data_IF_059886397483
#
_entry.id   IF_059886397483
#
_cell.length_a   1.000
_cell.length_b   1.000
_cell.length_c   1.000
_cell.angle_alpha   90.00
_cell.angle_beta   90.00
_cell.angle_gamma   90.00
#
_symmetry.space_group_name_H-M   'P 1'
#
loop_
_entity.id
_entity.type
_entity.pdbx_description
1 polymer ?
#
# COMPACT_ATOMS: atom_id res chain seq x y z
N UNK A 1 -13.98 5.89 33.23
CA UNK A 1 -15.10 6.59 32.99
C UNK A 1 -15.12 7.19 31.67
N UNK A 2 -14.34 7.61 30.82
CA UNK A 2 -14.23 8.00 29.50
C UNK A 2 -14.81 6.43 28.71
N UNK A 3 -14.56 5.45 29.01
CA UNK A 3 -15.39 4.53 28.47
C UNK A 3 -16.63 4.06 28.02
N UNK A 4 -17.49 4.81 29.03
CA UNK A 4 -18.84 4.55 29.25
C UNK A 4 -19.26 5.81 28.74
N UNK A 5 -19.14 6.86 28.71
CA UNK A 5 -19.17 7.91 27.55
C UNK A 5 -19.12 7.84 26.31
N UNK A 6 -18.33 6.88 25.75
CA UNK A 6 -18.00 6.95 24.54
C UNK A 6 -19.14 5.26 23.79
N UNK A 7 -19.43 4.41 24.74
CA UNK A 7 -20.68 4.15 24.50
C UNK A 7 -21.77 4.61 23.97
N UNK A 8 -21.67 5.83 25.00
CA UNK A 8 -23.50 6.37 24.68
C UNK A 8 -23.17 7.20 23.48
N UNK A 9 -21.87 7.65 22.73
CA UNK A 9 -22.19 8.28 21.93
C UNK A 9 -22.30 7.31 19.98
N UNK A 10 -21.76 6.11 20.49
CA UNK A 10 -22.16 5.09 19.50
C UNK A 10 -23.83 4.76 19.58
N UNK A 11 -24.37 5.01 21.08
CA UNK A 11 -26.22 5.01 20.82
C UNK A 11 -26.61 6.22 20.61
N UNK A 12 -26.13 7.18 20.05
CA UNK A 12 -26.71 7.93 19.22
C UNK A 12 -26.73 8.00 17.61
N UNK A 13 -25.42 7.31 17.71
CA UNK A 13 -25.45 7.15 16.38
C UNK A 13 -26.18 5.68 15.69
N UNK A 14 -26.59 4.90 17.24
CA UNK A 14 -27.28 3.73 16.51
C UNK A 14 -28.85 3.79 16.38
N UNK A 15 -29.27 5.01 16.78
CA UNK A 15 -30.64 5.15 16.70
C UNK A 15 -31.92 5.48 15.47
N UNK A 16 -30.54 5.20 14.76
CA UNK A 16 -31.07 5.39 12.91
C UNK A 16 -31.22 3.83 12.12
N UNK A 17 -30.40 2.72 13.15
CA UNK A 17 -30.66 1.13 12.91
C UNK A 17 -31.16 0.22 14.02
N UNK A 18 -32.14 -0.32 13.54
CA UNK A 18 -32.54 -0.94 14.78
C UNK A 18 -31.77 -1.55 15.46
N UNK A 19 -32.15 -2.01 16.97
CA UNK A 19 -32.27 -3.14 17.99
C UNK A 19 -30.55 -3.36 18.46
N UNK A 20 -29.46 -2.84 18.11
CA UNK A 20 -28.43 -3.68 18.61
C UNK A 20 -28.23 -3.83 20.03
N UNK A 21 -27.67 -5.00 19.87
CA UNK A 21 -26.86 -5.56 21.74
C UNK A 21 -25.84 -4.93 22.09
N UNK A 22 -25.93 -3.65 22.87
CA UNK A 22 -25.12 -2.98 23.46
C UNK A 22 -23.58 -4.09 24.01
N UNK A 23 -24.41 -5.42 24.81
CA UNK A 23 -23.54 -6.50 25.21
C UNK A 23 -22.54 -6.94 23.89
N UNK A 24 -23.12 -7.63 22.65
CA UNK A 24 -22.50 -7.78 21.44
C UNK A 24 -21.67 -6.73 21.18
N UNK A 25 -21.58 -5.25 21.09
CA UNK A 25 -20.40 -4.47 20.64
C UNK A 25 -19.82 -4.17 21.53
N UNK A 26 -20.30 -4.47 22.61
CA UNK A 26 -18.70 -4.47 23.93
C UNK A 26 -18.33 -5.79 23.78
N UNK A 27 -18.74 -6.65 23.39
CA UNK A 27 -17.71 -7.94 23.23
C UNK A 27 -17.15 -8.17 22.05
N UNK A 28 -17.33 -7.10 21.05
CA UNK A 28 -16.71 -7.20 19.61
C UNK A 28 -15.43 -6.28 20.18
N UNK A 29 -15.39 -5.48 21.11
CA UNK A 29 -14.78 -4.34 21.45
C UNK A 29 -13.64 -4.75 21.94
N UNK A 30 -14.37 -5.58 23.28
CA UNK A 30 -13.10 -6.20 24.39
C UNK A 30 -12.25 -7.69 23.13
N UNK A 31 -13.00 -8.33 22.48
CA UNK A 31 -12.33 -9.30 21.59
C UNK A 31 -11.24 -8.90 20.70
N UNK A 32 -11.39 -7.42 20.00
CA UNK A 32 -10.45 -6.84 19.04
C UNK A 32 -9.34 -6.65 20.49
N UNK A 33 -9.50 -6.10 21.32
CA UNK A 33 -8.31 -5.56 22.57
C UNK A 33 -7.77 -6.74 23.28
N UNK A 34 -8.30 -7.93 23.33
CA UNK A 34 -7.84 -8.85 23.77
C UNK A 34 -7.09 -9.78 23.04
N UNK A 35 -7.53 -10.02 21.42
CA UNK A 35 -6.62 -10.96 20.35
C UNK A 35 -5.90 -10.27 19.28
N UNK A 36 -6.95 -9.06 18.82
CA UNK A 36 -6.11 -8.05 17.23
C UNK A 36 -4.98 -7.59 17.81
N UNK A 37 -5.03 -6.96 18.91
CA UNK A 37 -4.65 -5.81 19.11
C UNK A 37 -2.96 -6.54 20.27
N UNK A 38 -3.17 -7.49 20.45
CA UNK A 38 -1.78 -8.68 21.13
C UNK A 38 -1.61 -9.81 20.32
N UNK A 39 -2.13 -9.87 19.23
CA UNK A 39 -1.67 -10.78 18.43
C UNK A 39 0.30 -10.23 18.02
N UNK A 40 0.84 -11.44 17.91
CA UNK A 40 2.45 -10.87 18.04
C UNK A 40 2.61 -11.05 16.58
N UNK A 41 1.73 -10.68 15.77
CA UNK A 41 2.34 -10.50 14.13
C UNK A 41 3.14 -9.56 13.72
N UNK A 42 4.65 -9.90 13.57
CA UNK A 42 5.19 -8.72 12.42
C UNK A 42 5.34 -7.65 12.55
N UNK A 43 4.63 -7.10 12.61
CA UNK A 43 4.55 -5.35 12.87
C UNK A 43 5.68 -4.82 14.47
N UNK A 44 6.78 -4.99 14.08
CA UNK A 44 8.15 -4.33 14.71
C UNK A 44 7.22 -3.08 15.58
N UNK A 45 7.19 -3.23 17.01
CA UNK A 45 6.69 -1.81 18.18
C UNK A 45 8.20 -1.20 17.37
N UNK A 46 7.60 0.19 16.65
CA UNK A 46 8.36 0.84 16.02
C UNK A 46 8.45 1.75 17.53
N UNK A 47 9.44 2.72 18.56
CA UNK A 47 9.30 3.16 20.00
C UNK A 47 8.33 3.97 20.10
N UNK A 48 7.16 4.12 19.31
CA UNK A 48 5.81 5.31 19.28
C UNK A 48 4.91 4.50 18.62
N UNK A 49 4.77 3.57 19.17
CA UNK A 49 2.76 2.85 19.33
C UNK A 49 3.10 1.67 17.86
N UNK A 50 2.22 0.85 18.26
CA UNK A 50 1.69 -0.46 17.66
C UNK A 50 0.28 0.28 16.86
N UNK A 51 0.24 -0.13 15.62
CA UNK A 51 -0.66 0.38 14.89
C UNK A 51 -1.91 -0.23 15.20
N UNK A 52 -2.08 -1.05 15.96
CA UNK A 52 -3.41 -2.24 16.42
C UNK A 52 -3.84 -1.57 17.17
N UNK A 53 -3.29 -1.04 18.29
CA UNK A 53 -2.92 -0.17 19.83
C UNK A 53 -3.22 1.22 18.95
N UNK A 54 -3.04 1.60 18.08
CA UNK A 54 -2.92 3.26 17.35
C UNK A 54 -4.66 3.06 17.11
N UNK A 55 -5.00 2.53 16.29
CA UNK A 55 -6.80 2.14 15.69
C UNK A 55 -7.28 1.93 16.89
N UNK A 56 -7.25 1.00 17.82
CA UNK A 56 -7.77 1.16 19.21
C UNK A 56 -8.14 2.10 20.44
N UNK A 57 -7.03 2.78 20.40
CA UNK A 57 -6.68 4.41 20.63
C UNK A 57 -7.92 4.95 20.64
N UNK A 58 -7.80 5.24 18.75
CA UNK A 58 -8.19 6.03 18.01
C UNK A 58 -9.83 5.81 18.39
N UNK A 59 -9.79 4.44 18.06
CA UNK A 59 -11.58 3.84 18.33
C UNK A 59 -12.21 4.42 19.60
N UNK A 60 -11.20 5.02 20.61
CA UNK A 60 -11.84 5.33 21.87
C UNK A 60 -12.19 6.74 22.01
N UNK A 61 -11.41 7.83 20.64
CA UNK A 61 -11.88 8.70 20.43
C UNK A 61 -12.71 9.44 19.24
N UNK A 62 -12.64 8.42 18.53
CA UNK A 62 -13.88 8.54 17.07
C UNK A 62 -14.74 7.38 17.10
N UNK A 63 -16.27 7.53 17.27
CA UNK A 63 -17.53 6.64 16.94
C UNK A 63 -17.22 6.20 15.74
N UNK A 64 -16.42 6.47 14.37
CA UNK A 64 -16.39 6.53 13.31
C UNK A 64 -15.49 4.90 13.37
N UNK A 65 -14.64 5.50 13.66
CA UNK A 65 -13.29 4.61 13.97
C UNK A 65 -13.68 3.19 15.02
N UNK A 66 -14.59 3.53 15.50
CA UNK A 66 -15.17 2.40 16.63
C UNK A 66 -16.16 2.00 16.00
N UNK A 67 -16.95 1.99 14.78
CA UNK A 67 -17.23 0.84 14.22
C UNK A 67 -16.81 0.34 12.81
N UNK A 68 -15.47 0.79 12.83
CA UNK A 68 -14.96 0.38 12.05
C UNK A 68 -13.91 -1.21 12.50
N UNK A 69 -13.28 -0.94 13.65
CA UNK A 69 -13.27 -1.99 14.60
C UNK A 69 -14.28 -2.41 15.24
N UNK A 70 -15.55 -2.61 15.23
CA UNK A 70 -16.67 -3.87 15.30
C UNK A 70 -16.76 -4.01 13.98
N UNK A 71 -16.63 -3.58 13.21
CA UNK A 71 -16.58 -4.45 11.51
C UNK A 71 -15.66 -5.25 11.28
N UNK A 72 -14.17 -4.86 11.42
CA UNK A 72 -13.09 -5.78 11.13
C UNK A 72 -13.11 -6.85 12.23
N UNK A 73 -13.73 -6.60 13.49
CA UNK A 73 -13.56 -8.00 14.78
C UNK A 73 -14.85 -8.92 14.40
N UNK A 74 -16.28 -8.40 13.61
CA UNK A 74 -17.37 -9.38 13.85
C UNK A 74 -16.62 -9.81 12.29
N UNK A 75 -15.96 -9.26 11.19
CA UNK A 75 -15.89 -10.18 10.49
C UNK A 75 -14.58 -11.22 10.39
N UNK A 76 -13.77 -11.31 11.85
CA UNK A 76 -12.36 -11.78 12.14
C UNK A 76 -13.42 -13.31 13.04
N UNK A 77 -14.35 -12.79 13.93
CA UNK A 77 -14.91 -13.80 14.49
C UNK A 77 -15.72 -14.61 13.27
N UNK A 78 -16.54 -13.83 12.63
CA UNK A 78 -17.14 -15.01 11.73
C UNK A 78 -16.59 -16.20 11.13
N UNK A 79 -15.01 -15.89 10.50
CA UNK A 79 -14.20 -17.44 10.51
C UNK A 79 -14.48 -18.66 11.08
N UNK A 80 -15.02 -18.15 12.59
CA UNK A 80 -14.91 -18.91 13.51
C UNK A 80 -16.50 -19.32 13.52
N UNK A 81 -17.38 -18.53 14.00
CA UNK A 81 -18.94 -18.64 13.78
C UNK A 81 -19.36 -17.48 12.97
N UNK A 82 -20.13 -18.69 12.05
CA UNK A 82 -20.73 -18.12 10.79
C UNK A 82 -22.18 -17.49 10.74
N UNK A 83 -22.76 -17.58 12.04
CA UNK A 83 -23.80 -16.77 12.74
C UNK A 83 -23.83 -15.25 12.70
N UNK A 84 -22.09 -14.41 12.67
CA UNK A 84 -21.67 -13.27 13.06
C UNK A 84 -21.78 -12.78 11.78
N UNK A 85 -21.61 -13.28 10.68
CA UNK A 85 -21.16 -12.67 9.28
C UNK A 85 -21.96 -11.93 8.95
N UNK A 86 -23.50 -12.08 9.27
CA UNK A 86 -24.87 -10.77 8.88
C UNK A 86 -24.19 -9.86 9.75
N UNK A 87 -24.08 -9.93 10.98
CA UNK A 87 -23.82 -8.55 11.92
C UNK A 87 -22.44 -8.09 11.15
N UNK A 88 -21.27 -8.86 10.81
CA UNK A 88 -20.20 -8.30 9.90
C UNK A 88 -20.65 -7.28 8.98
N UNK A 89 -21.62 -7.85 7.89
CA UNK A 89 -22.16 -7.33 6.60
C UNK A 89 -22.87 -5.95 7.39
N UNK A 90 -23.59 -5.94 8.03
CA UNK A 90 -24.43 -4.83 8.32
C UNK A 90 -23.10 -3.45 9.47
N UNK A 91 -22.25 -3.57 9.86
CA UNK A 91 -21.26 -3.03 10.27
C UNK A 91 -20.58 -2.51 8.94
N UNK A 92 -19.74 -3.03 7.95
CA UNK A 92 -19.86 -2.64 6.77
C UNK A 92 -20.91 -1.63 6.01
N UNK A 93 -21.27 -1.96 6.02
CA UNK A 93 -22.97 -0.68 5.26
C UNK A 93 -22.69 0.37 6.39
N UNK A 94 -22.77 0.59 7.46
CA UNK A 94 -22.24 1.83 8.05
C UNK A 94 -21.39 2.29 8.00
N UNK A 95 -19.80 1.61 8.64
CA UNK A 95 -18.61 1.87 7.80
C UNK A 95 -18.78 3.15 6.47
N UNK A 96 -19.32 2.19 5.20
CA UNK A 96 -19.39 3.04 4.14
C UNK A 96 -20.56 4.14 4.13
N UNK A 97 -21.43 4.03 5.54
CA UNK A 97 -22.26 5.21 5.17
C UNK A 97 -21.56 6.45 5.76
N UNK A 98 -20.85 6.32 7.07
CA UNK A 98 -20.12 7.19 7.50
C UNK A 98 -19.04 7.65 6.86
N UNK A 99 -18.14 6.70 5.96
CA UNK A 99 -17.15 7.20 5.14
C UNK A 99 -17.65 8.65 4.13
N UNK A 100 -18.85 8.19 3.80
CA UNK A 100 -19.90 8.96 2.75
C UNK A 100 -20.18 10.16 3.42
N UNK A 101 -20.29 10.40 4.84
CA UNK A 101 -20.78 11.93 5.67
C UNK A 101 -19.28 12.18 5.98
N UNK A 102 -18.19 11.17 6.60
CA UNK A 102 -17.08 12.22 7.39
C UNK A 102 -16.64 13.46 6.01
N UNK A 103 -16.00 14.14 7.17
CA UNK A 103 -15.49 15.49 6.73
C UNK A 103 -13.81 15.17 7.51
N UNK A 104 -13.56 14.63 8.21
CA UNK A 104 -12.67 14.03 9.39
C UNK A 104 -11.21 13.03 8.35
N UNK A 105 -10.56 13.55 7.97
CA UNK A 105 -9.54 12.91 7.21
C UNK A 105 -8.90 11.53 7.81
N UNK A 106 -8.37 11.98 8.68
CA UNK A 106 -7.74 10.59 9.71
C UNK A 106 -9.33 9.44 9.72
N UNK A 107 -10.46 9.55 10.43
CA UNK A 107 -11.03 8.71 10.53
C UNK A 107 -11.26 7.84 9.05
N UNK A 108 -11.57 8.89 7.88
CA UNK A 108 -11.82 8.28 6.52
C UNK A 108 -10.56 7.68 6.36
N UNK A 109 -9.18 7.46 6.76
CA UNK A 109 -8.35 7.02 6.08
C UNK A 109 -7.60 5.23 7.05
N UNK A 110 -8.26 5.67 8.24
CA UNK A 110 -8.53 4.60 9.29
C UNK A 110 -9.73 3.81 8.48
N UNK A 111 -10.91 4.02 8.52
CA UNK A 111 -11.79 3.74 8.16
C UNK A 111 -11.68 2.86 6.50
N UNK A 112 -11.03 3.55 5.41
CA UNK A 112 -10.50 2.62 4.21
C UNK A 112 -9.96 1.68 4.52
N UNK A 113 -8.05 1.89 5.40
CA UNK A 113 -7.93 0.75 5.95
C UNK A 113 -8.24 -0.38 6.48
N UNK A 114 -9.43 -0.49 7.32
CA UNK A 114 -10.04 -0.87 8.22
C UNK A 114 -11.00 -1.97 6.57
N UNK A 115 -11.80 -0.89 6.29
CA UNK A 115 -12.45 -1.83 4.93
C UNK A 115 -11.60 -2.90 3.64
N UNK A 116 -10.58 -1.89 2.78
CA UNK A 116 -9.66 -2.80 2.77
C UNK A 116 -9.11 -4.02 3.27
N UNK A 117 -8.61 -4.27 4.73
CA UNK A 117 -8.31 -5.20 5.55
C UNK A 117 -9.00 -6.15 5.13
N UNK A 118 -10.79 -5.93 5.56
CA UNK A 118 -11.84 -6.97 5.11
C UNK A 118 -11.91 -7.61 4.22
N UNK A 119 -11.83 -7.19 2.99
CA UNK A 119 -12.45 -7.37 1.50
C UNK A 119 -10.85 -8.13 1.21
N UNK A 120 -9.45 -7.88 1.17
CA UNK A 120 -8.21 -8.98 0.70
C UNK A 120 -9.00 -10.18 1.73
N UNK A 121 -8.86 -10.63 2.75
CA UNK A 121 -9.87 -11.60 3.63
C UNK A 121 -11.11 -12.42 3.15
N UNK A 122 -11.93 -11.34 2.31
CA UNK A 122 -13.18 -12.65 1.89
C UNK A 122 -12.75 -13.41 0.55
N UNK A 123 -11.56 -12.70 0.09
CA UNK A 123 -11.21 -13.77 -1.19
C UNK A 123 -10.59 -14.34 -0.86
N UNK A 124 -9.65 -14.97 -0.07
CA UNK A 124 -9.34 -16.01 0.78
C UNK A 124 -10.63 -17.19 0.89
N UNK A 125 -11.40 -17.43 1.00
CA UNK A 125 -12.14 -17.88 1.79
C UNK A 125 -13.80 -18.15 0.20
N UNK A 126 -12.64 -18.18 -1.19
CA UNK A 126 -13.31 -19.51 -2.30
C UNK A 126 -13.89 -18.64 -3.03
N UNK A 127 -13.92 -17.86 -3.90
CA UNK A 127 -14.04 -17.23 -5.26
C UNK A 127 -13.15 -16.87 -6.59
N UNK A 128 -13.27 -18.00 -7.05
CA UNK A 128 -12.85 -18.06 -8.55
C UNK A 128 -13.06 -16.75 -9.77
N UNK A 129 -13.13 -15.90 -9.34
CA UNK A 129 -13.64 -14.52 -10.49
C UNK A 129 -12.23 -14.35 -10.91
N UNK A 130 -12.22 -14.37 -12.15
CA UNK A 130 -11.80 -14.10 -13.41
C UNK A 130 -10.74 -12.12 -13.34
N UNK A 131 -9.13 -13.05 -13.23
CA UNK A 131 -8.23 -12.03 -13.20
C UNK A 131 -8.26 -10.45 -13.88
N UNK A 132 -8.75 -11.08 -15.56
CA UNK A 132 -8.84 -9.98 -16.02
C UNK A 132 -9.99 -8.47 -15.90
N UNK A 133 -11.11 -8.62 -15.09
CA UNK A 133 -11.91 -7.96 -14.18
C UNK A 133 -11.28 -7.18 -13.08
N UNK A 134 -10.46 -7.23 -12.35
CA UNK A 134 -9.70 -7.18 -11.27
C UNK A 134 -9.18 -5.53 -11.52
N UNK A 135 -8.37 -6.18 -12.83
CA UNK A 135 -6.80 -5.41 -13.51
C UNK A 135 -7.02 -4.19 -14.32
N UNK A 136 -8.32 -4.35 -14.85
CA UNK A 136 -8.75 -3.47 -15.86
C UNK A 136 -9.86 -1.93 -15.44
N UNK A 137 -9.19 -1.68 -14.06
CA UNK A 137 -9.79 -0.48 -12.85
C UNK A 137 -11.43 -0.97 -12.72
N UNK A 138 -12.00 -2.30 -12.85
CA UNK A 138 -13.20 -2.23 -12.57
C UNK A 138 -13.97 -3.17 -11.02
N UNK A 139 -12.40 -2.52 -10.18
CA UNK A 139 -12.60 -3.16 -8.72
C UNK A 139 -13.84 -1.78 -8.15
N UNK A 140 -14.79 -1.94 -8.12
CA UNK A 140 -15.90 -1.46 -8.06
C UNK A 140 -15.58 -0.35 -6.61
N UNK A 141 -15.00 -1.17 -5.62
CA UNK A 141 -14.72 -0.96 -3.95
C UNK A 141 -13.70 0.35 -4.26
N UNK A 142 -12.82 0.25 -4.95
CA UNK A 142 -11.62 1.38 -5.40
C UNK A 142 -12.37 2.68 -6.07
N UNK A 143 -12.97 2.47 -6.89
CA UNK A 143 -13.93 3.44 -7.70
C UNK A 143 -15.21 4.21 -6.65
N UNK A 144 -15.76 3.21 -5.78
CA UNK A 144 -16.61 3.37 -4.66
C UNK A 144 -15.79 4.23 -3.37
N UNK A 145 -14.64 3.74 -3.14
CA UNK A 145 -13.48 4.63 -2.12
C UNK A 145 -13.70 5.90 -2.98
N UNK A 146 -13.30 6.13 -3.94
CA UNK A 146 -13.08 7.03 -4.68
C UNK A 146 -13.64 7.97 -4.83
N UNK A 147 -14.96 7.42 -5.37
CA UNK A 147 -16.44 8.03 -5.63
C UNK A 147 -16.66 9.17 -4.33
N UNK A 148 -16.47 8.27 -3.43
CA UNK A 148 -16.84 8.48 -1.97
C UNK A 148 -15.81 9.72 -1.04
N UNK A 149 -14.62 9.55 -1.10
CA UNK A 149 -13.42 10.17 -0.79
C UNK A 149 -13.40 11.19 -1.66
N UNK A 150 -13.67 11.60 -2.67
CA UNK A 150 -13.60 12.19 -4.06
C UNK A 150 -14.96 13.58 -3.44
N UNK A 151 -15.87 13.49 -2.45
CA UNK A 151 -17.20 14.21 -2.56
C UNK A 151 -16.18 14.90 -1.61
N UNK A 152 -15.70 14.43 0.08
CA UNK A 152 -15.67 15.05 0.99
C UNK A 152 -14.51 16.43 0.86
N UNK A 153 -13.41 16.35 0.12
CA UNK A 153 -12.65 17.78 0.03
C UNK A 153 -13.17 18.79 -0.14
N UNK A 154 -12.30 20.08 0.43
CA UNK A 154 -13.41 21.52 0.09
C UNK A 154 -12.95 21.70 -1.50
N UNK A 155 -13.64 21.94 -2.36
CA UNK A 155 -14.18 22.59 -3.56
C UNK A 155 -12.96 22.77 -4.39
N UNK A 156 -12.39 21.38 -4.92
CA UNK A 156 -11.98 21.68 -6.67
C UNK A 156 -12.51 20.39 -7.04
N UNK A 157 -13.91 20.61 -7.78
CA UNK A 157 -14.10 19.28 -9.08
C UNK A 157 -13.38 18.99 -9.68
N UNK A 158 -12.35 17.99 -9.31
CA UNK A 158 -11.71 17.51 -9.97
C UNK A 158 -10.13 16.53 -9.16
N UNK A 159 -9.97 17.24 -8.45
CA UNK A 159 -8.45 16.24 -7.70
C UNK A 159 -9.42 15.16 -6.76
N UNK A 160 -8.44 13.92 -6.73
CA UNK A 160 -8.41 12.85 -6.40
C UNK A 160 -7.84 12.82 -4.86
N UNK A 161 -8.60 12.51 -3.80
CA UNK A 161 -8.33 12.71 -2.83
C UNK A 161 -6.65 12.08 -2.54
N UNK A 162 -6.32 10.78 -3.62
CA UNK A 162 -4.81 10.52 -3.82
C UNK A 162 -4.41 11.29 -4.31
N UNK A 163 -4.06 12.50 -4.90
CA UNK A 163 -3.38 13.35 -5.53
C UNK A 163 -2.20 13.73 -4.78
N UNK A 164 -1.00 14.19 -4.96
CA UNK A 164 0.18 14.45 -3.99
C UNK A 164 -0.12 15.55 -3.69
N UNK A 165 -1.02 16.67 -4.49
CA UNK A 165 -1.45 17.66 -3.19
C UNK A 165 -1.75 17.55 -2.10
N UNK A 166 -2.69 16.77 -2.08
CA UNK A 166 -3.46 16.25 -1.10
C UNK A 166 -2.65 15.40 0.08
N UNK A 167 -2.02 14.61 -0.04
CA UNK A 167 -1.17 14.06 0.34
C UNK A 167 -0.16 14.47 0.86
N UNK A 168 0.96 16.00 0.33
CA UNK A 168 1.27 16.37 0.69
C UNK A 168 1.22 17.74 2.00
N UNK A 169 -0.33 17.61 1.87
CA UNK A 169 -0.76 18.07 3.03
C UNK A 169 -1.37 18.20 4.50
N UNK A 170 -1.09 16.37 4.45
CA UNK A 170 -1.28 15.51 5.70
C UNK A 170 -0.04 14.82 5.99
N UNK A 171 1.32 14.77 5.43
CA UNK A 171 2.51 14.65 5.97
C UNK A 171 3.31 15.48 6.44
N UNK A 172 3.69 15.23 7.14
CA UNK A 172 4.81 16.10 8.20
C UNK A 172 6.05 15.95 7.28
N UNK A 173 6.58 17.75 7.10
CA UNK A 173 7.14 18.54 6.00
C UNK A 173 8.59 17.88 7.30
N UNK A 174 9.05 17.53 8.21
CA UNK A 174 9.91 18.06 9.10
C UNK A 174 10.67 15.98 8.74
N UNK A 175 9.87 15.08 8.61
CA UNK A 175 10.20 14.12 8.44
C UNK A 175 9.76 13.44 7.36
N UNK A 176 9.50 14.09 6.47
CA UNK A 176 9.58 13.66 4.59
C UNK A 176 10.50 12.92 4.05
N UNK A 177 11.85 12.96 4.56
CA UNK A 177 12.58 12.15 3.73
C UNK A 177 13.11 11.28 5.21
N UNK A 178 12.02 11.02 6.14
CA UNK A 178 12.69 10.23 6.79
C UNK A 178 11.91 8.56 6.36
N UNK A 179 12.74 7.62 6.27
CA UNK A 179 12.28 6.04 5.91
C UNK A 179 11.22 5.46 7.04
N UNK A 180 10.10 5.40 6.51
CA UNK A 180 9.33 4.40 7.69
C UNK A 180 9.46 3.19 7.50
N UNK A 181 9.25 2.75 8.76
CA UNK A 181 10.19 1.28 9.36
C UNK A 181 8.86 0.27 8.76
N UNK A 182 7.88 0.57 8.77
CA UNK A 182 6.89 -0.77 7.77
C UNK A 182 6.82 -0.35 6.36
N UNK A 183 6.85 0.57 5.93
CA UNK A 183 6.85 0.74 4.44
C UNK A 183 7.89 0.53 3.73
N UNK A 184 9.10 0.96 4.24
CA UNK A 184 10.38 0.56 3.90
C UNK A 184 10.90 1.98 3.19
N UNK A 185 9.62 3.18 2.58
CA UNK A 185 9.88 4.05 1.61
C UNK A 185 9.59 5.20 2.48
N UNK A 186 10.49 6.82 2.22
CA UNK A 186 10.17 7.45 2.85
C UNK A 186 8.66 8.43 1.72
N UNK A 187 8.16 9.58 2.88
CA UNK A 187 7.07 10.07 2.49
C UNK A 187 7.33 11.04 0.85
N UNK A 188 8.54 11.36 0.81
CA UNK A 188 9.12 11.98 -0.24
C UNK A 188 9.23 11.11 -1.34
N UNK A 189 9.63 9.56 -1.17
CA UNK A 189 9.56 8.85 -2.13
C UNK A 189 8.04 7.99 -2.66
N UNK A 190 7.50 7.98 -1.33
CA UNK A 190 5.71 7.82 -1.90
C UNK A 190 5.05 8.90 -2.61
N UNK A 191 5.25 10.15 -2.61
CA UNK A 191 4.67 10.95 -3.30
C UNK A 191 5.40 11.13 -4.80
N UNK A 192 6.44 11.27 -4.72
CA UNK A 192 7.10 10.71 -6.20
C UNK A 192 6.82 9.73 -7.06
N UNK A 193 6.33 8.18 -6.46
CA UNK A 193 5.63 7.12 -6.74
C UNK A 193 4.16 7.76 -7.26
N UNK A 194 3.79 8.48 -6.68
CA UNK A 194 2.20 8.97 -6.44
C UNK A 194 1.89 9.74 -8.44
N UNK A 195 2.83 10.86 -8.16
CA UNK A 195 3.00 11.93 -9.25
C UNK A 195 3.60 10.70 -10.58
N UNK A 196 4.54 9.80 -10.45
CA UNK A 196 4.57 8.73 -11.39
C UNK A 196 3.16 8.03 -12.18
N UNK A 197 2.60 7.92 -11.43
CA UNK A 197 1.38 6.92 -10.99
C UNK A 197 -0.08 7.97 -12.03
N UNK A 198 0.28 9.05 -11.62
CA UNK A 198 -0.65 10.09 -12.14
C UNK A 198 -0.41 10.37 -13.36
N UNK A 199 1.28 10.71 -13.84
CA UNK A 199 1.68 10.94 -15.29
C UNK A 199 1.25 9.76 -16.22
N UNK A 200 1.24 8.39 -15.83
CA UNK A 200 0.74 7.58 -16.31
C UNK A 200 -1.01 7.45 -16.82
N UNK A 201 -1.53 7.80 -15.81
CA UNK A 201 -3.22 8.25 -16.07
C UNK A 201 -3.52 9.25 -16.95
N UNK A 202 -2.68 10.23 -16.82
CA UNK A 202 -2.60 11.39 -17.81
C UNK A 202 -2.43 10.90 -19.28
N UNK A 203 -1.07 10.46 -19.52
CA UNK A 203 -0.96 9.57 -21.05
C UNK A 203 -1.28 8.59 -21.56
N UNK A 204 -2.39 7.96 -20.83
CA UNK A 204 -3.42 6.80 -21.17
C UNK A 204 -5.14 7.91 -21.89
N UNK A 205 -5.16 8.58 -20.71
CA UNK A 205 -6.40 9.90 -20.77
C UNK A 205 -6.18 10.12 -21.99
N UNK A 206 -4.86 10.48 -22.36
CA UNK A 206 -5.02 11.75 -23.52
C UNK A 206 -4.28 11.42 -24.65
N UNK A 207 -5.19 10.51 -25.95
CA UNK A 207 -4.49 10.34 -27.35
C UNK A 207 -3.48 11.21 -27.80
N UNK A 208 -2.97 10.58 -28.91
CA UNK A 208 -1.83 11.03 -30.03
C UNK A 208 -1.87 12.71 -29.71
N UNK A 209 -1.77 13.16 -28.85
CA UNK A 209 -1.55 15.02 -29.50
C UNK A 209 0.21 15.05 -29.13
N UNK A 210 1.09 15.78 -30.27
CA UNK A 210 2.08 16.09 -29.61
C UNK A 210 2.57 17.25 -29.00
N UNK A 211 1.68 17.98 -28.96
CA UNK A 211 2.00 19.16 -27.81
C UNK A 211 2.10 18.73 -26.19
N UNK A 212 1.10 17.73 -26.07
CA UNK A 212 0.64 17.21 -24.94
C UNK A 212 1.84 16.42 -24.12
N UNK A 213 2.44 15.28 -25.24
CA UNK A 213 3.42 14.42 -25.17
C UNK A 213 5.11 15.22 -24.86
N UNK A 214 4.91 16.53 -25.48
CA UNK A 214 5.83 17.60 -25.31
C UNK A 214 5.66 17.86 -23.33
N UNK A 215 5.07 17.87 -23.02
CA UNK A 215 4.69 18.10 -21.38
C UNK A 215 5.06 16.57 -20.82
N UNK A 216 4.57 15.46 -20.91
CA UNK A 216 4.56 14.87 -20.31
C UNK A 216 5.71 14.14 -19.97
N UNK A 217 6.68 14.42 -21.09
CA UNK A 217 7.81 14.70 -21.36
C UNK A 217 8.85 15.33 -20.21
N UNK A 218 8.64 16.28 -20.42
CA UNK A 218 9.07 17.48 -19.57
C UNK A 218 9.23 17.58 -17.89
N UNK A 219 7.75 16.61 -17.74
CA UNK A 219 7.20 16.53 -16.31
C UNK A 219 7.77 14.67 -15.71
N UNK A 220 8.25 13.58 -16.36
CA UNK A 220 8.81 13.04 -16.61
C UNK A 220 10.13 13.15 -16.34
N UNK A 221 10.77 14.12 -17.16
CA UNK A 221 12.41 14.21 -16.50
C UNK A 221 12.46 15.07 -15.37
N UNK A 222 11.70 15.93 -15.02
CA UNK A 222 11.69 16.24 -13.51
C UNK A 222 11.68 15.58 -13.08
N UNK A 223 10.70 14.52 -12.96
CA UNK A 223 10.70 13.46 -11.94
C UNK A 223 11.50 12.86 -11.88
N UNK A 224 12.48 12.67 -12.87
CA UNK A 224 13.59 11.84 -12.86
C UNK A 224 14.59 12.01 -11.70
N UNK A 225 14.83 13.72 -12.55
CA UNK A 225 16.31 14.54 -11.70
C UNK A 225 15.75 14.25 -10.44
N UNK A 226 14.52 14.41 -9.44
CA UNK A 226 13.71 14.51 -8.22
C UNK A 226 14.11 13.16 -7.82
N UNK A 227 13.79 12.43 -8.15
CA UNK A 227 14.51 10.72 -8.02
C UNK A 227 15.66 10.56 -7.88
N UNK A 228 16.75 11.47 -8.65
CA UNK A 228 18.37 11.24 -8.59
C UNK A 228 18.54 11.92 -7.41
N UNK A 229 18.13 12.76 -7.06
CA UNK A 229 18.33 13.75 -6.37
C UNK A 229 17.97 13.55 -4.51
N UNK A 230 16.85 12.36 -4.76
CA UNK A 230 16.06 12.02 -3.58
C UNK A 230 16.99 11.32 -2.40
N UNK A 231 17.05 12.03 -1.08
CA UNK A 231 17.54 11.98 0.00
C UNK A 231 16.86 11.12 1.40
N UNK A 232 17.27 9.81 1.48
CA UNK A 232 16.57 9.54 2.38
C UNK A 232 17.20 9.04 3.78
N UNK A 233 16.58 8.95 4.98
CA UNK A 233 17.31 8.69 5.60
C UNK A 233 16.63 7.76 6.85
N UNK A 234 16.98 6.92 7.86
CA UNK A 234 17.30 6.83 9.26
C UNK A 234 16.37 7.12 9.92
N UNK A 235 15.60 6.96 10.99
CA UNK A 235 15.61 7.73 12.10
C UNK A 235 16.48 7.25 12.86
N UNK A 236 17.28 8.43 13.59
CA UNK A 236 18.61 8.15 14.69
C UNK A 236 18.30 7.54 15.62
N UNK A 237 16.95 6.72 16.23
CA UNK A 237 16.75 6.16 17.38
C UNK A 237 17.21 4.52 16.57
N UNK A 238 16.38 4.40 15.53
CA UNK A 238 16.60 2.69 15.01
C UNK A 238 18.24 2.54 14.32
N UNK A 239 18.91 3.88 13.72
CA UNK A 239 20.23 4.05 13.84
C UNK A 239 21.07 3.86 14.97
N UNK A 240 20.51 3.79 15.67
CA UNK A 240 21.33 3.53 17.35
C UNK A 240 20.86 2.20 18.18
N UNK A 241 19.99 1.66 18.08
CA UNK A 241 19.43 0.80 18.70
C UNK A 241 19.56 -0.79 17.71
N UNK A 242 19.34 -0.81 16.44
CA UNK A 242 19.82 -1.70 15.49
C UNK A 242 20.03 -1.22 14.26
N UNK A 243 21.59 -1.41 14.15
CA UNK A 243 21.90 -0.58 13.01
C UNK A 243 22.00 -1.46 11.90
N UNK A 244 21.93 -2.95 12.57
CA UNK A 244 21.64 -3.54 10.66
C UNK A 244 20.41 -3.65 10.29
N UNK A 245 18.56 -3.58 11.04
CA UNK A 245 17.97 -3.13 10.82
C UNK A 245 17.81 -2.10 10.20
N UNK A 246 18.58 -0.77 10.23
CA UNK A 246 18.68 0.63 9.82
C UNK A 246 19.47 0.68 7.91
N UNK A 247 20.23 -0.87 8.14
CA UNK A 247 20.62 -0.92 6.85
C UNK A 247 19.72 -1.48 5.97
N UNK A 248 18.73 -2.36 6.39
CA UNK A 248 18.29 -3.03 5.54
C UNK A 248 17.13 -2.00 5.13
N UNK A 249 16.74 -1.40 6.03
CA UNK A 249 15.52 -0.29 5.56
C UNK A 249 16.65 1.12 4.58
N UNK A 250 17.73 1.43 4.70
CA UNK A 250 18.28 1.89 3.17
C UNK A 250 18.44 0.98 2.32
N UNK A 251 18.47 -0.08 2.26
CA UNK A 251 18.65 -1.28 1.23
C UNK A 251 17.06 -1.01 0.70
N UNK A 252 15.86 -1.15 1.25
CA UNK A 252 14.56 -1.05 0.61
C UNK A 252 13.86 0.00 0.44
N UNK A 253 14.78 1.32 0.90
CA UNK A 253 14.42 2.36 0.43
C UNK A 253 15.42 2.74 -1.28
N UNK A 254 16.73 2.74 -1.26
CA UNK A 254 17.05 3.24 -2.67
C UNK A 254 16.59 1.64 -3.37
N UNK A 255 16.15 0.47 -3.19
CA UNK A 255 15.29 -0.49 -4.19
C UNK A 255 14.15 0.29 -4.05
N UNK A 256 13.55 0.83 -3.96
CA UNK A 256 12.49 1.82 -4.06
C UNK A 256 12.59 2.83 -5.29
N UNK A 257 13.28 3.42 -4.64
CA UNK A 257 13.64 4.57 -5.34
C UNK A 257 14.08 4.26 -6.97
N UNK A 258 14.96 3.27 -7.34
CA UNK A 258 15.43 2.33 -8.52
C UNK A 258 14.02 1.76 -8.95
N UNK A 259 13.39 1.34 -8.74
CA UNK A 259 12.35 0.47 -8.71
C UNK A 259 10.94 1.56 -9.71
N UNK A 260 11.43 3.43 -8.83
CA UNK A 260 10.74 4.14 -9.32
C UNK A 260 11.08 4.68 -10.76
N UNK A 261 12.34 4.87 -10.86
CA UNK A 261 12.84 5.31 -11.65
C UNK A 261 12.76 4.02 -13.17
N UNK A 262 13.04 2.51 -12.41
CA UNK A 262 12.75 1.74 -13.75
C UNK A 262 11.06 2.19 -14.12
N UNK A 263 10.19 1.97 -13.67
CA UNK A 263 8.79 2.30 -13.70
C UNK A 263 8.71 3.97 -15.05
N UNK A 264 9.72 5.05 -14.81
CA UNK A 264 9.28 6.23 -15.23
C UNK A 264 10.27 5.84 -16.59
N UNK A 265 11.25 5.07 -16.85
CA UNK A 265 11.70 4.32 -17.96
C UNK A 265 10.57 3.86 -18.76
N UNK A 266 9.89 2.97 -18.12
CA UNK A 266 8.96 2.44 -19.23
C UNK A 266 8.07 3.16 -19.58
N UNK A 267 7.42 4.01 -19.21
CA UNK A 267 6.49 4.97 -19.50
C UNK A 267 7.05 6.08 -20.73
N UNK A 268 8.23 6.45 -20.39
CA UNK A 268 8.97 7.09 -21.81
C UNK A 268 8.89 6.56 -22.83
N UNK A 269 9.97 4.70 -22.81
CA UNK A 269 10.24 3.93 -23.76
C UNK A 269 9.10 3.68 -24.36
N UNK A 270 7.62 3.74 -23.93
CA UNK A 270 6.50 2.74 -24.39
C UNK A 270 6.16 4.44 -25.86
N UNK A 271 6.44 5.57 -25.14
CA UNK A 271 5.60 6.47 -25.67
C UNK A 271 6.96 6.94 -27.01
N UNK A 272 7.83 6.98 -26.85
CA UNK A 272 8.67 6.75 -28.02
C UNK A 272 9.10 6.19 -28.87
N UNK A 273 8.17 4.67 -29.05
CA UNK A 273 8.36 3.43 -29.76
C UNK A 273 6.89 3.33 -30.72
N UNK A 274 6.07 4.27 -30.37
CA UNK A 274 4.71 4.53 -30.67
C UNK A 274 4.75 5.84 -32.05
N UNK A 275 5.90 6.59 -31.69
CA UNK A 275 5.93 7.54 -32.55
C UNK A 275 6.91 7.77 -34.07
N UNK A 276 7.43 6.75 -34.09
CA UNK A 276 9.06 5.87 -35.00
C UNK A 276 8.75 6.51 -36.43
N UNK A 277 8.22 7.90 -36.94
CA UNK A 277 9.24 7.85 -38.36
C UNK A 277 10.54 8.61 -38.05
N UNK A 278 11.59 8.15 -37.74
CA UNK A 278 12.63 8.15 -38.40
C UNK A 278 13.97 9.60 -37.76
N UNK A 279 14.90 8.89 -37.19
CA UNK A 279 16.40 9.88 -37.63
C UNK A 279 16.99 8.98 -36.90
N UNK A 280 18.56 9.06 -37.27
CA UNK A 280 19.75 7.61 -36.50
C UNK A 280 20.30 8.23 -35.11
N UNK A 281 20.01 9.53 -34.58
CA UNK A 281 20.70 9.90 -33.00
C UNK A 281 19.56 9.82 -32.39
N UNK A 282 18.23 9.25 -32.82
CA UNK A 282 17.53 8.52 -31.48
C UNK A 282 17.41 7.57 -31.09
N UNK A 283 18.72 6.43 -31.97
CA UNK A 283 18.58 5.34 -31.52
C UNK A 283 20.18 4.75 -30.66
N UNK A 284 20.86 5.92 -30.45
CA UNK A 284 22.11 5.78 -29.69
C UNK A 284 21.50 5.99 -28.35
N UNK A 285 20.36 7.17 -28.28
CA UNK A 285 19.98 7.39 -26.71
C UNK A 285 18.71 6.60 -26.35
N UNK A 286 18.14 5.88 -26.73
CA UNK A 286 17.47 4.72 -26.86
C UNK A 286 18.23 3.48 -26.10
N UNK A 287 18.99 3.37 -26.84
CA UNK A 287 20.27 2.17 -26.63
C UNK A 287 20.96 2.45 -24.77
N UNK A 288 20.68 4.20 -24.85
CA UNK A 288 21.66 4.64 -23.62
C UNK A 288 20.68 4.14 -22.42
N UNK A 289 19.41 4.78 -22.94
CA UNK A 289 18.11 4.05 -21.69
C UNK A 289 17.72 2.69 -21.38
N UNK A 290 18.16 1.66 -22.29
CA UNK A 290 17.97 0.41 -22.22
C UNK A 290 18.95 0.03 -21.20
N UNK A 291 20.25 0.60 -21.27
CA UNK A 291 21.23 -0.26 -20.32
C UNK A 291 21.42 1.08 -19.29
N UNK A 292 20.96 1.82 -18.79
CA UNK A 292 20.16 2.72 -17.71
C UNK A 292 19.25 1.57 -17.02
N UNK A 293 18.28 1.34 -17.39
CA UNK A 293 17.23 0.69 -17.29
C UNK A 293 17.69 -0.84 -16.46
N UNK A 294 18.39 -1.51 -17.58
CA UNK A 294 19.34 -3.04 -16.89
C UNK A 294 20.10 -2.72 -15.68
N UNK A 295 20.90 -1.49 -15.84
CA UNK A 295 21.64 -1.46 -14.61
C UNK A 295 20.67 -0.94 -13.08
N UNK A 296 19.22 -0.30 -13.54
CA UNK A 296 18.54 -0.55 -12.17
C UNK A 296 18.03 -1.71 -11.56
N UNK A 297 17.52 -2.15 -12.35
CA UNK A 297 16.89 -4.01 -12.50
C UNK A 297 18.49 -4.63 -11.69
N UNK A 298 19.11 -4.86 -11.92
CA UNK A 298 20.44 -5.98 -11.63
C UNK A 298 20.64 -4.98 -9.81
N UNK A 299 20.74 -3.67 -9.95
CA UNK A 299 21.22 -3.04 -8.70
C UNK A 299 19.92 -3.75 -7.54
N UNK A 300 18.91 -3.25 -8.39
CA UNK A 300 17.44 -3.91 -7.04
C UNK A 300 18.15 -5.36 -6.86
N UNK A 301 18.12 -5.98 -7.44
CA UNK A 301 18.16 -7.72 -7.46
C UNK A 301 18.72 -7.77 -6.00
N UNK A 302 20.70 -6.95 -6.89
CA UNK A 302 21.48 -6.87 -5.50
C UNK A 302 20.88 -6.77 -4.11
N UNK A 303 20.28 -5.48 -4.21
CA UNK A 303 20.01 -5.08 -2.49
C UNK A 303 18.58 -5.71 -1.95
N UNK A 304 17.75 -6.27 -2.94
CA UNK A 304 17.08 -7.52 -2.36
C UNK A 304 17.10 -8.39 -1.85
N UNK A 305 18.47 -9.69 -2.80
CA UNK A 305 18.99 -9.99 -1.93
C UNK A 305 19.81 -10.73 -1.24
N UNK A 306 20.49 -9.33 -0.44
CA UNK A 306 21.23 -8.61 0.29
C UNK A 306 20.42 -8.18 1.53
N UNK A 307 19.19 -7.79 1.50
CA UNK A 307 18.36 -7.66 2.65
C UNK A 307 18.00 -9.63 3.08
N UNK A 308 17.09 -9.90 1.82
CA UNK A 308 17.08 -11.29 2.15
C UNK A 308 18.02 -12.25 2.35
N UNK A 309 19.17 -11.77 2.42
CA UNK A 309 20.34 -12.97 3.26
C UNK A 309 20.49 -12.25 4.59
N UNK A 310 20.85 -11.31 4.72
CA UNK A 310 21.32 -10.73 6.13
C UNK A 310 20.24 -11.00 7.18
N UNK A 311 18.76 -10.79 6.62
CA UNK A 311 17.51 -10.55 7.76
C UNK A 311 17.28 -12.54 8.13
N UNK A 312 17.13 -12.66 9.66
CA UNK A 312 17.46 -14.39 9.81
C UNK A 312 15.35 -14.20 9.36
N UNK A 313 14.68 -13.56 9.51
CA UNK A 313 12.86 -12.93 9.52
C UNK A 313 13.05 -12.08 8.69
N UNK A 314 12.31 -12.09 7.81
CA UNK A 314 11.96 -11.02 7.01
C UNK A 314 11.09 -9.83 7.83
N UNK A 315 11.29 -8.71 7.38
CA UNK A 315 10.82 -7.40 7.95
C UNK A 315 9.37 -7.09 7.20
N UNK A 316 8.64 -6.55 7.35
CA UNK A 316 7.32 -5.99 7.21
C UNK A 316 7.62 -4.95 5.67
N UNK A 317 8.59 -4.30 6.26
CA UNK A 317 9.16 -3.48 4.86
C UNK A 317 10.33 -4.17 4.06
N UNK A 318 10.22 -5.35 3.49
CA UNK A 318 10.89 -5.66 2.54
C UNK A 318 11.11 -5.58 1.25
N UNK A 319 11.64 -5.19 0.45
CA UNK A 319 11.82 -4.37 -1.11
C UNK A 319 11.13 -5.14 -1.73
N UNK A 320 9.52 -5.85 -1.25
CA UNK A 320 8.48 -6.58 -2.58
C UNK A 320 8.64 -5.70 -3.92
N UNK A 321 7.89 -4.44 -3.64
CA UNK A 321 7.46 -3.39 -4.52
C UNK A 321 8.51 -3.59 -5.63
N UNK A 322 9.86 -3.54 -5.27
CA UNK A 322 11.05 -3.25 -6.27
C UNK A 322 11.02 -4.26 -7.02
N UNK A 323 11.01 -5.53 -6.14
CA UNK A 323 11.51 -6.83 -6.13
C UNK A 323 10.27 -7.26 -7.76
N UNK A 324 9.23 -6.78 -7.91
CA UNK A 324 7.79 -7.27 -8.31
C UNK A 324 8.09 -6.52 -9.70
N UNK A 325 8.67 -4.92 -9.57
CA UNK A 325 8.72 -3.83 -10.58
C UNK A 325 9.80 -4.45 -11.22
N UNK A 326 10.90 -4.69 -10.86
CA UNK A 326 12.09 -5.30 -11.54
C UNK A 326 11.91 -6.90 -12.14
N UNK A 327 11.12 -7.34 -11.51
CA UNK A 327 10.76 -8.97 -12.24
C UNK A 327 9.44 -8.53 -13.42
N UNK A 328 8.76 -7.47 -13.38
CA UNK A 328 7.67 -7.02 -14.80
C UNK A 328 8.44 -6.65 -15.33
N UNK A 329 9.87 -5.87 -14.91
CA UNK A 329 10.38 -5.11 -15.98
C UNK A 329 11.61 -5.65 -17.09
N UNK A 330 11.44 -7.47 -17.14
CA UNK A 330 13.05 -8.50 -17.60
C UNK A 330 12.76 -8.96 -18.93
N UNK A 331 13.09 -9.10 -19.55
CA UNK A 331 13.02 -9.53 -21.19
C UNK A 331 14.38 -10.96 -21.15
N UNK A 332 14.70 -10.66 -19.91
CA UNK A 332 15.90 -11.70 -20.41
C UNK A 332 15.82 -12.79 -19.04
N UNK A 333 15.57 -13.95 -19.49
CA UNK A 333 15.22 -15.32 -18.71
C UNK A 333 16.43 -15.41 -17.37
N UNK A 334 17.70 -15.31 -17.50
CA UNK A 334 18.45 -15.55 -16.28
C UNK A 334 18.17 -14.43 -15.62
N UNK A 335 18.06 -13.10 -16.11
CA UNK A 335 17.67 -12.50 -14.21
C UNK A 335 16.17 -12.84 -14.16
N UNK A 336 15.04 -13.23 -15.03
CA UNK A 336 14.21 -13.74 -14.22
C UNK A 336 14.09 -14.97 -13.08
N UNK A 337 14.69 -16.07 -13.66
CA UNK A 337 15.06 -16.90 -13.53
C UNK A 337 16.32 -16.12 -11.27
N UNK A 338 16.93 -15.43 -11.16
CA UNK A 338 17.14 -14.72 -10.11
C UNK A 338 16.06 -14.58 -9.14
N UNK A 339 15.40 -13.38 -10.06
CA UNK A 339 13.81 -12.75 -9.83
C UNK A 339 13.29 -13.78 -9.17
N UNK A 340 12.66 -15.11 -9.45
CA UNK A 340 12.17 -16.36 -8.76
C UNK A 340 12.71 -16.93 -7.43
N UNK A 341 14.10 -17.15 -7.66
CA UNK A 341 14.88 -17.19 -6.67
C UNK A 341 15.05 -16.64 -5.21
N UNK A 342 14.91 -15.17 -5.82
CA UNK A 342 14.55 -13.97 -5.08
C UNK A 342 12.74 -14.46 -4.11
N UNK A 343 11.98 -14.75 -4.93
CA UNK A 343 11.10 -14.50 -4.15
C UNK A 343 10.56 -15.64 -3.48
N UNK A 344 10.81 -16.97 -3.60
CA UNK A 344 11.00 -18.35 -3.53
C UNK A 344 11.78 -18.12 -1.92
N UNK A 345 12.92 -17.62 -1.89
CA UNK A 345 13.59 -16.64 -0.51
C UNK A 345 12.73 -16.56 0.58
N UNK A 346 12.15 -15.15 0.01
CA UNK A 346 11.61 -14.37 0.45
C UNK A 346 10.16 -15.31 1.79
N UNK A 347 9.63 -16.01 0.43
CA UNK A 347 8.65 -17.53 1.11
C UNK A 347 9.47 -18.27 1.76
N UNK A 348 9.91 -18.26 1.76
CA UNK A 348 10.81 -19.60 2.82
C UNK A 348 11.17 -18.55 4.32
N UNK A 349 11.64 -17.45 4.00
CA UNK A 349 11.86 -16.47 5.64
C UNK A 349 10.43 -16.28 6.11
N UNK A 350 9.33 -16.11 5.59
CA UNK A 350 8.09 -15.36 5.33
C UNK A 350 7.23 -17.04 6.28
N UNK A 351 7.67 -18.14 5.85
CA UNK A 351 6.90 -19.72 6.35
C UNK A 351 7.06 -19.95 7.31
N UNK A 352 8.40 -19.76 7.77
CA UNK A 352 9.04 -20.30 8.89
C UNK A 352 8.24 -20.08 10.01
N UNK A 353 6.72 -19.53 9.82
CA UNK A 353 5.70 -19.98 11.20
C UNK A 353 4.66 -20.75 11.04
N UNK A 354 4.48 -20.94 9.71
CA UNK A 354 3.55 -22.38 9.34
C UNK A 354 3.88 -23.27 7.93
N UNK A 355 4.34 -24.20 8.12
CA UNK A 355 4.60 -25.10 7.12
C UNK A 355 3.85 -25.70 6.81
N UNK A 356 3.52 -25.53 5.08
CA UNK A 356 2.72 -26.00 4.36
C UNK A 356 3.39 -26.68 2.68
N UNK A 357 3.12 -27.85 2.50
CA UNK A 357 3.77 -28.89 1.51
C UNK A 357 3.53 -27.80 0.17
N UNK A 358 4.65 -28.47 -0.67
CA UNK A 358 5.12 -27.94 -2.03
C UNK A 358 4.39 -27.91 -3.36
N UNK A 359 3.58 -28.95 -3.21
CA UNK A 359 2.62 -28.64 -4.01
C UNK A 359 1.42 -27.68 -4.69
N UNK A 360 0.98 -27.16 -3.25
CA UNK A 360 0.28 -25.88 -3.18
C UNK A 360 1.30 -24.31 -3.78
N UNK A 361 2.42 -24.68 -3.15
CA UNK A 361 3.66 -23.22 -3.55
C UNK A 361 3.26 -22.27 -4.58
N UNK A 362 2.87 -22.90 -6.09
CA UNK A 362 3.00 -21.92 -7.30
C UNK A 362 1.61 -21.23 -7.71
N UNK A 363 0.45 -21.86 -7.12
CA UNK A 363 -0.33 -20.82 -6.94
C UNK A 363 -0.52 -19.82 -5.71
N UNK A 364 -0.02 -20.62 -4.47
CA UNK A 364 0.34 -19.27 -3.84
C UNK A 364 1.41 -18.40 -4.19
N UNK A 365 1.94 -19.06 -4.96
CA UNK A 365 3.92 -17.65 -5.23
C UNK A 365 2.50 -16.54 -6.53
N UNK A 366 1.61 -16.57 -6.56
CA UNK A 366 1.02 -16.24 -8.13
C UNK A 366 0.26 -15.14 -7.11
N UNK A 367 -0.38 -15.92 -5.74
CA UNK A 367 -1.00 -15.17 -4.92
C UNK A 367 -0.48 -14.12 -3.72
N UNK A 368 1.06 -14.90 -3.57
CA UNK A 368 1.06 -13.74 -2.31
C UNK A 368 1.81 -12.41 -3.13
N UNK A 369 3.04 -12.73 -4.40
CA UNK A 369 2.87 -11.63 -4.99
C UNK A 369 1.76 -10.49 -5.33
N UNK A 370 0.57 -11.12 -6.06
CA UNK A 370 -1.00 -10.17 -5.61
C UNK A 370 -1.18 -10.03 -4.59
N UNK A 371 -1.13 -10.34 -3.55
CA UNK A 371 -1.50 -9.90 -2.18
C UNK A 371 -0.54 -8.83 -1.83
N UNK A 372 0.56 -9.04 -2.10
CA UNK A 372 1.75 -7.98 -1.35
C UNK A 372 2.05 -7.38 -1.88
N UNK A 373 1.81 -6.96 -3.64
CA UNK A 373 1.50 -5.89 -4.41
C UNK A 373 0.60 -4.73 -4.47
N UNK A 374 -0.60 -5.41 -4.18
CA UNK A 374 -1.81 -4.75 -3.56
C UNK A 374 -1.83 -3.95 -2.08
N UNK A 375 -1.34 -5.25 -0.97
CA UNK A 375 -1.00 -4.75 0.12
C UNK A 375 -0.12 -3.59 0.02
N UNK A 376 1.06 -3.54 -0.56
CA UNK A 376 1.74 -2.58 -0.44
C UNK A 376 1.47 -1.36 -1.15
N UNK A 377 0.76 -1.58 -1.94
CA UNK A 377 0.43 -0.44 -3.38
C UNK A 377 -1.09 0.22 -2.07
N UNK A 378 -1.58 -0.54 -1.27
CA UNK A 378 -3.03 0.23 -0.57
C UNK A 378 -1.93 0.87 0.59
N UNK A 379 -0.97 0.18 1.20
CA UNK A 379 -0.23 0.69 2.15
C UNK A 379 0.71 1.55 2.10
N UNK A 380 1.43 1.50 1.13
CA UNK A 380 1.78 3.05 0.13
C UNK A 380 1.19 4.28 0.36
N UNK A 381 -0.02 3.97 -0.22
CA UNK A 381 -0.90 4.83 0.16
C UNK A 381 -1.78 5.13 1.90
N UNK A 382 -1.72 4.20 2.87
CA UNK A 382 -2.44 3.99 3.97
C UNK A 382 -1.55 4.32 4.98
N UNK A 383 -0.25 4.19 5.06
CA UNK A 383 0.65 4.29 6.60
C UNK A 383 0.08 5.61 6.92
N UNK A 384 -0.19 5.27 8.58
CA UNK A 384 -0.44 6.48 9.07
C UNK A 384 0.33 7.57 8.91
N UNK A 385 -0.25 8.63 8.57
CA UNK A 385 0.38 9.86 8.82
C UNK A 385 0.71 10.59 10.44
N UNK A 386 1.79 10.10 10.82
CA UNK A 386 1.95 10.51 12.69
C UNK A 386 2.51 12.31 12.11
#
# INVERSE_FOLDING_TARGET
>A
MKFASNISCLSSLCDTIGARSVNTDKMLFDYYHAVVSTDETHVRRDDEYDPRQYIFLQGLSSPAVALGILMVTAYLWSQTDSSILKLASEYRRLVLEIVKRSSDPGDMMLLAVMLCSMEVRINDAGRNGSLSEFLTGDSWLVNEVEEVLGHCLPNSASSSWTSTENLSLIMNEETLDQIDPYSGLSNSLLLLINEISDLEREARSLGQEDSLSAKLLAKAQRLALSLDNLKQFVSPGIEISDPQVAEDMRSTAEAGRLAALTLLHEMMYNSYTQSQSGTTTQGAEQAAQVEERKQYIARILELVGDVLTRSTRLNVSWPLWALFIAGSSVDDDQIRLVVIRLFKLAMEKSTLGVSVPLHESQTRMNYEIRRSSRVHLCVIITVPLS
#
